data_IF_469575147331
#
_entry.id   IF_469575147331
#
_cell.length_a   1.000
_cell.length_b   1.000
_cell.length_c   1.000
_cell.angle_alpha   90.00
_cell.angle_beta   90.00
_cell.angle_gamma   90.00
#
_symmetry.space_group_name_H-M   'P 1'
#
loop_
_entity.id
_entity.type
_entity.pdbx_description
1 polymer ?
#
# COMPACT_ATOMS: atom_id res chain seq x y z
N UNK A 1 7.19 6.25 -27.30
CA UNK A 1 5.86 5.82 -27.25
C UNK A 1 5.47 5.02 -26.08
N UNK A 2 4.27 5.08 -25.27
CA UNK A 2 4.04 4.17 -24.57
C UNK A 2 3.19 3.52 -24.98
N UNK A 3 3.30 2.07 -24.58
CA UNK A 3 1.95 1.20 -25.17
C UNK A 3 1.41 0.52 -24.68
N UNK A 4 0.21 0.77 -24.98
CA UNK A 4 -1.16 -0.07 -24.51
C UNK A 4 -1.01 -0.90 -22.68
N UNK A 5 -0.03 -1.99 -23.47
CA UNK A 5 0.28 -3.19 -22.67
C UNK A 5 1.15 -2.19 -21.44
N UNK A 6 1.98 -1.45 -21.22
CA UNK A 6 2.94 -0.78 -20.41
C UNK A 6 1.53 0.25 -19.80
N UNK A 7 0.26 0.78 -20.63
CA UNK A 7 -0.33 1.56 -19.75
C UNK A 7 -1.56 0.68 -18.77
N UNK A 8 -1.74 -0.62 -19.54
CA UNK A 8 -2.23 -1.33 -18.63
C UNK A 8 -1.65 -1.68 -17.02
N UNK A 9 0.06 -2.09 -17.67
CA UNK A 9 0.58 -2.36 -16.53
C UNK A 9 0.46 -1.50 -15.20
N UNK A 10 0.87 -0.20 -15.68
CA UNK A 10 0.70 1.16 -14.73
C UNK A 10 -0.92 1.35 -13.97
N UNK A 11 -2.01 1.00 -14.80
CA UNK A 11 -3.26 1.12 -14.05
C UNK A 11 -3.36 -0.13 -13.10
N UNK A 12 -2.85 -1.26 -13.48
CA UNK A 12 -2.62 -2.60 -12.56
C UNK A 12 -1.81 -1.78 -11.28
N UNK A 13 -1.25 -1.55 -10.80
CA UNK A 13 -0.25 -0.69 -9.78
C UNK A 13 -0.87 0.15 -9.34
N UNK A 14 -1.69 1.37 -9.71
CA UNK A 14 -2.40 2.19 -9.38
C UNK A 14 -3.57 1.44 -8.60
N UNK A 15 -4.40 0.81 -9.21
CA UNK A 15 -5.75 0.13 -8.80
C UNK A 15 -5.56 -1.21 -7.83
N UNK A 16 -4.17 -1.60 -7.53
CA UNK A 16 -3.92 -2.41 -6.54
C UNK A 16 -3.62 -1.86 -5.29
N UNK A 17 -2.48 -0.47 -5.60
CA UNK A 17 -2.20 0.12 -4.41
C UNK A 17 -3.38 0.73 -3.65
N UNK A 18 -4.65 1.24 -4.62
CA UNK A 18 -5.80 1.60 -4.09
C UNK A 18 -6.66 0.50 -3.55
N UNK A 19 -6.75 -0.53 -3.49
CA UNK A 19 -7.14 -1.74 -3.02
C UNK A 19 -6.13 -2.00 -2.16
N UNK A 20 -4.91 -1.71 -2.06
CA UNK A 20 -4.20 -2.28 -0.84
C UNK A 20 -4.73 -1.09 0.35
N UNK A 21 -4.44 0.34 0.22
CA UNK A 21 -4.79 1.16 1.49
C UNK A 21 -6.54 1.01 1.61
N UNK A 22 -7.44 0.81 0.20
CA UNK A 22 -8.81 0.36 1.50
C UNK A 22 -8.72 -0.24 1.93
N UNK A 23 -8.13 -1.68 1.77
CA UNK A 23 -8.30 -3.10 2.67
C UNK A 23 -7.96 -2.62 4.33
N UNK A 24 -7.16 -1.99 4.33
CA UNK A 24 -6.25 -1.23 6.06
C UNK A 24 -6.34 -0.31 6.21
N UNK A 25 -7.55 0.33 5.64
CA UNK A 25 -7.69 1.75 5.97
C UNK A 25 -8.49 1.70 7.69
N UNK A 26 -9.17 0.82 7.82
CA UNK A 26 -9.40 0.38 9.17
C UNK A 26 -8.29 0.14 10.32
N UNK A 27 -7.34 1.48 10.51
CA UNK A 27 -6.38 1.13 11.15
C UNK A 27 -6.41 0.18 12.58
N UNK A 28 -5.57 -0.53 12.74
CA UNK A 28 -5.40 -1.09 14.10
C UNK A 28 -4.06 -0.99 14.75
N UNK A 29 -3.84 -1.49 15.88
CA UNK A 29 -2.81 -0.91 16.52
C UNK A 29 -2.13 -2.30 16.97
N UNK A 30 -2.26 -3.37 16.50
CA UNK A 30 -1.78 -5.06 16.80
C UNK A 30 -0.65 -4.84 15.47
N UNK A 31 0.44 -5.72 16.49
CA UNK A 31 1.77 -6.49 15.44
C UNK A 31 1.14 -7.33 14.36
N UNK A 32 0.15 -8.23 15.00
CA UNK A 32 -0.72 -9.12 13.50
C UNK A 32 -1.14 -8.37 12.31
N UNK A 33 -1.87 -6.95 12.38
CA UNK A 33 -2.08 -6.27 11.49
C UNK A 33 -1.43 -5.71 10.70
N UNK A 34 0.06 -5.06 11.29
CA UNK A 34 0.74 -4.63 10.32
C UNK A 34 2.27 -5.42 9.50
N UNK A 35 2.14 -6.66 10.40
CA UNK A 35 2.82 -7.78 9.71
C UNK A 35 1.62 -8.38 8.26
N UNK A 36 0.55 -8.46 8.33
CA UNK A 36 -0.06 -8.33 7.17
C UNK A 36 0.16 -6.92 5.97
N UNK A 37 0.18 -5.95 6.67
CA UNK A 37 -0.20 -4.82 5.87
C UNK A 37 1.55 -4.93 5.13
N UNK A 38 2.20 -5.35 5.36
CA UNK A 38 3.80 -5.50 4.89
C UNK A 38 3.74 -6.72 4.22
N UNK A 39 3.56 -7.87 4.42
CA UNK A 39 3.59 -9.06 3.75
C UNK A 39 2.63 -8.99 2.15
N UNK A 40 1.44 -8.05 2.79
CA UNK A 40 0.75 -8.14 0.91
C UNK A 40 1.09 -6.66 0.29
N UNK A 41 1.91 -5.98 0.96
CA UNK A 41 2.64 -4.91 0.05
C UNK A 41 3.82 -6.05 -0.66
N UNK A 42 4.72 -6.75 0.22
CA UNK A 42 5.56 -7.06 -0.50
C UNK A 42 5.09 -8.07 -1.64
N UNK A 43 4.17 -8.71 -1.37
CA UNK A 43 3.47 -9.72 -2.51
C UNK A 43 2.70 -8.94 -4.07
N UNK A 44 2.13 -7.67 -3.42
CA UNK A 44 1.93 -6.79 -4.72
C UNK A 44 3.34 -5.88 -5.67
N UNK A 45 4.16 -6.27 -4.66
CA UNK A 45 5.44 -5.64 -5.23
C UNK A 45 6.12 -6.43 -6.35
N UNK A 46 5.95 -8.14 -6.06
CA UNK A 46 6.42 -8.98 -6.46
C UNK A 46 6.03 -9.66 -7.64
N UNK A 47 4.44 -9.22 -7.63
CA UNK A 47 3.62 -8.96 -8.99
C UNK A 47 3.96 -7.82 -10.08
N UNK A 48 4.71 -6.56 -9.79
CA UNK A 48 4.80 -6.12 -10.94
C UNK A 48 6.44 -5.77 -10.77
N UNK A 49 6.91 -6.98 -10.60
CA UNK A 49 8.72 -7.06 -10.90
C UNK A 49 9.29 -6.24 -10.10
N UNK A 50 9.07 -6.08 -8.50
CA UNK A 50 9.27 -4.87 -7.92
C UNK A 50 9.58 -3.78 -8.73
N UNK A 51 8.44 -3.16 -9.85
CA UNK A 51 8.54 -2.15 -10.33
C UNK A 51 8.68 -0.97 -9.49
N UNK A 52 9.13 -0.06 -9.58
CA UNK A 52 9.48 1.26 -8.94
C UNK A 52 8.31 2.28 -7.91
N UNK A 53 7.82 2.22 -9.41
CA UNK A 53 5.96 3.28 -9.28
C UNK A 53 5.08 2.00 -8.65
N UNK A 54 5.22 1.09 -8.31
CA UNK A 54 4.63 -0.22 -7.61
C UNK A 54 4.74 -0.17 -6.17
N UNK A 55 6.04 0.39 -6.06
CA UNK A 55 6.80 0.21 -4.31
C UNK A 55 6.12 1.45 -4.06
N UNK A 56 6.69 2.79 -4.39
CA UNK A 56 6.58 4.30 -4.34
C UNK A 56 5.05 4.24 -3.97
N UNK A 57 4.18 3.88 -4.51
CA UNK A 57 2.77 3.90 -4.36
C UNK A 57 1.97 2.90 -3.34
N UNK A 58 2.93 1.98 -3.33
CA UNK A 58 2.69 1.02 -1.65
C UNK A 58 3.47 1.93 -0.52
N UNK A 59 4.47 2.35 -0.76
CA UNK A 59 4.79 3.00 0.26
C UNK A 59 4.09 4.25 1.16
N UNK A 60 3.74 5.63 -0.19
CA UNK A 60 3.02 6.38 0.20
C UNK A 60 1.76 5.85 0.63
N UNK A 61 0.87 4.49 0.46
CA UNK A 61 -0.25 3.78 1.33
C UNK A 61 -0.11 3.65 2.68
N UNK A 62 1.26 3.05 3.16
CA UNK A 62 1.76 2.90 4.40
C UNK A 62 2.03 4.03 5.04
N UNK A 63 2.43 4.90 4.82
CA UNK A 63 2.99 6.42 5.46
C UNK A 63 1.87 7.12 6.00
N UNK A 64 0.74 6.80 4.80
CA UNK A 64 -0.90 7.30 5.47
C UNK A 64 -1.42 6.57 6.72
N UNK A 65 -1.16 5.02 6.47
CA UNK A 65 -1.73 4.08 7.48
C UNK A 65 -1.10 4.23 8.92
N UNK A 66 0.34 4.66 8.86
CA UNK A 66 1.21 4.81 10.18
C UNK A 66 0.76 6.54 10.41
N UNK A 67 0.51 7.05 9.61
CA UNK A 67 0.03 8.93 10.64
C UNK A 67 -0.90 8.66 10.82
N UNK A 68 -2.26 7.58 10.16
CA UNK A 68 -3.21 7.98 11.01
C UNK A 68 -2.93 6.90 12.51
N UNK A 69 -2.13 5.96 12.42
CA UNK A 69 -2.15 5.22 13.72
C UNK A 69 -1.21 5.84 14.86
N UNK A 70 -0.14 6.67 14.21
CA UNK A 70 0.10 7.71 14.99
C UNK A 70 -1.17 8.96 15.96
N UNK A 71 -1.61 9.60 15.03
CA UNK A 71 -2.85 10.09 15.34
C UNK A 71 -3.92 9.42 16.59
N UNK A 72 -4.30 8.35 16.13
CA UNK A 72 -5.11 7.31 17.33
C UNK A 72 -4.52 7.35 18.78
N UNK A 73 -3.34 6.94 18.67
CA UNK A 73 -2.22 6.98 19.53
C UNK A 73 -2.06 8.50 20.33
N UNK A 74 -2.19 9.17 20.02
CA UNK A 74 -2.17 10.73 20.42
C UNK A 74 -3.86 11.28 20.88
N UNK A 75 -4.59 10.75 20.28
CA UNK A 75 -6.17 11.29 20.80
C UNK A 75 -6.45 9.80 21.95
N UNK A 76 -5.77 8.92 22.40
CA UNK A 76 -6.21 7.91 23.78
C UNK A 76 -5.22 8.47 24.85
N UNK A 77 -4.59 9.77 24.55
CA UNK A 77 -3.67 10.35 25.96
C UNK A 77 -4.71 11.29 26.59
#
# INVERSE_FOLDING_TARGET
MVTDEELKKVYGMFTDAWKFYKKYADVQQSDEYWEAVVDESRQIAKKYDNAKLAIALLLAAIDELERKSKEMKQNAT
#
